data_IF_643040256102
#
_entry.id   IF_643040256102
#
_cell.length_a   1.000
_cell.length_b   1.000
_cell.length_c   1.000
_cell.angle_alpha   90.00
_cell.angle_beta   90.00
_cell.angle_gamma   90.00
#
_symmetry.space_group_name_H-M   'P 1'
#
loop_
_entity.id
_entity.type
_entity.pdbx_description
1 polymer ?
#
# COMPACT_ATOMS: atom_id res chain seq x y z
N UNK A 1 -7.80 -19.23 1.00
CA UNK A 1 -6.78 -18.32 1.42
C UNK A 1 -7.36 -17.13 0.60
N UNK A 2 -7.56 -16.41 1.35
CA UNK A 2 -8.13 -15.00 0.26
C UNK A 2 -6.46 -14.20 0.05
N UNK A 3 -6.35 -13.96 -1.08
CA UNK A 3 -5.49 -12.95 -1.57
C UNK A 3 -5.13 -11.91 -0.63
N UNK A 4 -4.17 -11.57 0.44
CA UNK A 4 -3.99 -9.79 0.66
C UNK A 4 -3.90 -9.23 -0.39
N UNK A 5 -5.19 -7.97 -0.14
CA UNK A 5 -5.23 -7.14 -1.43
C UNK A 5 -3.58 -6.19 -1.28
N UNK A 6 -2.89 -6.07 -0.42
CA UNK A 6 -2.26 -4.93 0.07
C UNK A 6 -1.00 -5.77 -0.76
N UNK A 7 -0.58 -6.97 -0.85
CA UNK A 7 0.14 -7.55 -1.49
C UNK A 7 0.51 -7.46 -3.49
N UNK A 8 -0.69 -5.94 -3.83
CA UNK A 8 -0.42 -5.80 -4.80
C UNK A 8 0.83 -5.40 -5.26
N UNK A 9 2.12 -5.81 -5.16
CA UNK A 9 3.36 -4.85 -5.65
C UNK A 9 3.99 -5.84 -6.93
N UNK A 10 5.14 -5.09 -7.96
CA UNK A 10 5.19 -6.09 -9.02
C UNK A 10 6.18 -7.21 -8.51
N UNK A 11 5.69 -8.46 -8.70
CA UNK A 11 6.51 -9.44 -8.63
C UNK A 11 6.98 -9.71 -9.76
N UNK A 12 8.83 -10.55 -9.50
CA UNK A 12 9.39 -10.12 -10.71
C UNK A 12 9.43 -9.49 -11.60
N UNK A 13 10.56 -7.92 -11.42
CA UNK A 13 10.64 -7.17 -11.83
C UNK A 13 11.95 -7.90 -13.56
N UNK A 14 11.72 -7.65 -14.59
CA UNK A 14 12.69 -7.47 -15.37
C UNK A 14 13.21 -6.64 -16.37
N UNK A 15 14.49 -6.83 -16.87
CA UNK A 15 14.46 -5.40 -17.86
C UNK A 15 14.82 -6.63 -19.26
N UNK A 16 14.33 -6.04 -19.94
CA UNK A 16 14.66 -6.67 -21.69
C UNK A 16 14.89 -5.90 -22.77
N UNK A 17 16.17 -6.04 -23.46
CA UNK A 17 16.68 -5.51 -24.40
C UNK A 17 15.52 -5.19 -25.35
N UNK A 18 15.34 -4.05 -25.98
CA UNK A 18 14.29 -4.07 -26.82
C UNK A 18 15.13 -3.03 -28.42
N UNK A 19 15.17 -4.10 -29.78
CA UNK A 19 16.06 -3.24 -30.68
C UNK A 19 15.26 -3.34 -31.65
N UNK A 20 14.86 -2.05 -32.08
CA UNK A 20 14.02 -1.45 -32.82
C UNK A 20 14.71 -0.84 -34.50
N UNK A 21 14.56 -1.51 -35.48
CA UNK A 21 15.14 -1.05 -36.86
C UNK A 21 14.32 0.82 -36.72
N UNK A 22 15.35 1.78 -36.73
CA UNK A 22 14.74 2.85 -37.02
C UNK A 22 14.38 2.89 -39.06
N UNK A 23 14.70 2.28 -39.75
CA UNK A 23 14.66 2.23 -41.05
C UNK A 23 14.89 0.78 -41.91
N UNK A 24 13.30 0.42 -42.65
CA UNK A 24 13.62 -0.78 -43.24
C UNK A 24 14.55 -1.25 -44.42
N UNK A 25 15.94 -2.18 -43.92
CA UNK A 25 16.67 -2.82 -44.23
C UNK A 25 17.92 -1.71 -43.76
N UNK A 26 18.02 -0.72 -42.91
CA UNK A 26 18.76 -0.13 -42.46
C UNK A 26 19.62 -0.60 -41.61
N UNK A 27 20.66 -0.07 -41.18
CA UNK A 27 22.17 -0.44 -40.49
C UNK A 27 21.59 0.14 -38.99
N UNK A 28 21.05 1.36 -39.19
CA UNK A 28 20.52 2.23 -38.10
C UNK A 28 19.46 0.97 -36.74
N UNK A 29 19.91 0.63 -35.67
CA UNK A 29 18.94 0.36 -34.45
C UNK A 29 19.17 1.14 -33.57
N UNK A 30 17.63 1.45 -32.62
CA UNK A 30 17.85 1.99 -31.50
C UNK A 30 17.42 0.89 -30.76
N UNK A 31 18.55 0.94 -29.49
CA UNK A 31 18.61 0.27 -28.40
C UNK A 31 17.78 0.67 -27.39
N UNK A 32 16.82 -0.06 -26.43
CA UNK A 32 15.35 0.49 -25.40
C UNK A 32 15.73 -0.69 -24.60
N UNK A 33 15.79 -0.88 -23.35
CA UNK A 33 15.55 -1.44 -22.26
C UNK A 33 14.15 -0.92 -21.33
N UNK A 34 13.11 -2.25 -21.76
CA UNK A 34 11.75 -2.04 -21.34
C UNK A 34 11.58 -2.93 -19.77
N UNK A 35 11.04 -2.49 -19.09
CA UNK A 35 11.20 -2.90 -17.94
C UNK A 35 9.68 -3.57 -17.66
N UNK A 36 9.75 -5.01 -17.32
CA UNK A 36 8.37 -5.86 -17.27
C UNK A 36 7.90 -5.99 -15.91
N UNK A 37 6.94 -6.20 -15.58
CA UNK A 37 6.30 -6.64 -14.21
C UNK A 37 5.52 -8.08 -14.34
N UNK A 38 5.26 -8.83 -13.16
CA UNK A 38 4.31 -9.31 -13.54
C UNK A 38 3.22 -9.12 -12.42
N UNK A 39 1.96 -9.06 -13.02
CA UNK A 39 0.82 -9.15 -12.22
C UNK A 39 0.23 -10.09 -12.08
N UNK A 40 -0.03 -10.66 -11.27
CA UNK A 40 -0.90 -12.28 -11.42
C UNK A 40 -0.01 -13.19 -12.40
N UNK A 41 -0.60 -13.40 -13.59
CA UNK A 41 -0.29 -13.84 -14.70
C UNK A 41 -0.03 -12.95 -15.72
N UNK A 42 -0.12 -11.89 -15.81
CA UNK A 42 -0.02 -10.69 -16.94
C UNK A 42 1.56 -9.78 -16.61
N UNK A 43 1.88 -9.83 -17.92
CA UNK A 43 3.17 -8.97 -17.98
C UNK A 43 2.71 -7.56 -18.48
N UNK A 44 2.95 -6.69 -17.38
CA UNK A 44 2.99 -5.09 -17.60
C UNK A 44 4.13 -4.34 -17.95
N UNK A 45 4.28 -3.95 -19.20
CA UNK A 45 5.38 -2.62 -19.39
C UNK A 45 5.23 -1.19 -18.47
N UNK A 46 5.96 -1.19 -17.46
CA UNK A 46 6.23 -0.67 -16.93
C UNK A 46 7.10 0.77 -17.37
N UNK A 47 8.26 0.53 -17.92
CA UNK A 47 8.52 1.65 -18.67
C UNK A 47 9.80 1.23 -19.52
N UNK A 48 10.23 2.43 -20.49
CA UNK A 48 11.01 1.79 -21.24
C UNK A 48 11.97 3.46 -21.18
N UNK A 49 13.18 2.63 -21.29
CA UNK A 49 14.32 3.22 -20.94
C UNK A 49 16.05 3.28 -22.13
N UNK A 50 16.28 4.53 -22.17
CA UNK A 50 17.52 4.76 -23.28
C UNK A 50 18.26 3.62 -22.99
N UNK A 51 19.03 3.76 -21.72
CA UNK A 51 19.90 2.84 -20.98
C UNK A 51 19.18 2.23 -19.97
N UNK A 52 20.48 0.81 -19.97
CA UNK A 52 20.11 0.29 -18.89
C UNK A 52 20.34 0.44 -17.25
N UNK A 53 21.34 1.27 -17.08
CA UNK A 53 21.54 1.98 -16.08
C UNK A 53 20.48 2.57 -15.58
N UNK A 54 19.50 3.29 -16.31
CA UNK A 54 18.48 4.28 -16.32
C UNK A 54 16.98 2.77 -15.80
N UNK A 55 17.03 1.61 -16.57
CA UNK A 55 16.10 0.46 -16.30
C UNK A 55 16.46 0.17 -14.90
N UNK A 56 17.98 -0.12 -14.67
CA UNK A 56 18.07 -0.81 -13.30
C UNK A 56 17.94 0.06 -12.08
N UNK A 57 18.09 1.72 -12.37
CA UNK A 57 17.59 2.62 -11.16
C UNK A 57 16.43 2.36 -10.79
N UNK A 58 15.19 2.34 -11.98
CA UNK A 58 13.79 2.08 -12.19
C UNK A 58 13.78 0.87 -10.89
N UNK A 59 13.99 0.05 -11.26
CA UNK A 59 13.98 -1.45 -10.65
C UNK A 59 14.66 -1.64 -9.63
N UNK A 60 15.59 -0.78 -8.75
CA UNK A 60 15.89 -0.52 -7.74
C UNK A 60 15.08 -0.05 -6.69
N UNK A 61 14.51 1.09 -7.76
CA UNK A 61 13.44 1.82 -6.36
C UNK A 61 12.46 1.19 -6.77
N UNK A 62 12.01 0.50 -7.63
CA UNK A 62 10.54 -0.59 -7.53
C UNK A 62 10.41 -1.94 -6.47
N UNK A 63 11.62 -2.16 -6.06
CA UNK A 63 11.69 -3.30 -5.43
C UNK A 63 11.89 -2.46 -3.85
N UNK A 64 12.17 -1.28 -3.64
CA UNK A 64 11.98 -0.80 -2.02
C UNK A 64 13.31 -1.57 -1.02
N UNK A 65 13.89 -1.80 -2.19
CA UNK A 65 14.96 -2.72 -1.59
C UNK A 65 16.45 -1.80 -0.45
N UNK A 66 16.20 -0.38 -0.61
CA UNK A 66 17.07 0.66 -0.02
C UNK A 66 16.85 0.90 1.10
N UNK A 67 15.37 0.59 1.59
CA UNK A 67 14.45 1.07 3.00
C UNK A 67 14.40 2.62 2.88
N UNK A 68 14.73 3.28 2.14
CA UNK A 68 14.06 4.67 2.00
C UNK A 68 12.79 5.04 1.89
N UNK A 69 12.54 3.87 1.23
CA UNK A 69 10.74 4.03 0.61
C UNK A 69 9.78 3.39 1.59
N UNK A 70 8.47 4.12 2.24
CA UNK A 70 7.33 3.32 2.74
C UNK A 70 6.47 2.95 1.81
N UNK A 71 5.80 2.08 1.70
CA UNK A 71 4.74 1.62 1.34
C UNK A 71 3.38 2.62 1.62
N UNK A 72 3.04 3.43 0.52
CA UNK A 72 1.48 3.90 0.86
C UNK A 72 0.33 4.04 0.19
N UNK A 73 -0.72 3.63 0.66
CA UNK A 73 -1.89 3.12 -0.40
C UNK A 73 -3.03 3.90 -0.02
N UNK A 74 -3.58 4.59 -0.78
CA UNK A 74 -4.59 4.97 -1.07
C UNK A 74 -5.68 4.72 -1.29
N UNK A 75 -6.70 4.26 -0.64
CA UNK A 75 -8.11 3.54 -1.34
C UNK A 75 -9.31 4.16 -0.60
N UNK A 76 -10.45 3.85 -1.46
CA UNK A 76 -11.79 4.06 -1.11
C UNK A 76 -12.61 4.05 0.54
N UNK A 77 -12.91 5.38 1.28
CA UNK A 77 -13.46 5.16 2.26
C UNK A 77 -14.97 4.37 1.68
N UNK A 78 -15.42 3.89 0.98
CA UNK A 78 -16.21 3.06 0.70
C UNK A 78 -16.06 1.23 1.04
N UNK A 79 -14.52 1.43 1.43
CA UNK A 79 -14.57 -0.31 1.95
C UNK A 79 -14.72 -0.48 3.62
N UNK A 80 -15.35 0.96 3.97
CA UNK A 80 -15.98 0.69 5.27
C UNK A 80 -17.36 1.71 5.59
N UNK A 81 -17.93 0.86 6.43
CA UNK A 81 -19.32 1.61 6.62
C UNK A 81 -19.45 3.48 7.53
N UNK A 82 -20.35 4.05 6.74
CA UNK A 82 -20.33 5.63 6.95
C UNK A 82 -20.11 5.72 8.03
N UNK A 83 -21.05 5.39 9.14
CA UNK A 83 -20.67 5.35 10.79
C UNK A 83 -19.20 5.27 11.23
N UNK A 84 -18.26 4.35 10.56
CA UNK A 84 -17.07 4.29 10.90
C UNK A 84 -16.09 5.18 10.23
N UNK A 85 -16.22 5.28 8.98
CA UNK A 85 -15.68 6.34 8.48
C UNK A 85 -15.90 7.27 9.26
N UNK A 86 -16.95 8.12 10.10
CA UNK A 86 -17.52 9.65 10.77
C UNK A 86 -16.74 9.10 11.70
N UNK A 87 -16.26 7.80 12.34
CA UNK A 87 -15.92 8.00 13.38
C UNK A 87 -14.28 8.13 13.78
N UNK A 88 -13.73 7.01 12.48
CA UNK A 88 -12.08 7.77 12.45
C UNK A 88 -11.84 9.25 11.65
N UNK A 89 -13.07 10.00 11.06
CA UNK A 89 -12.68 11.92 11.15
C UNK A 89 -12.34 12.30 12.24
N UNK A 90 -13.48 11.97 13.18
CA UNK A 90 -13.58 12.61 14.67
C UNK A 90 -12.24 11.89 15.35
N UNK A 91 -11.83 10.86 14.86
CA UNK A 91 -10.35 10.45 15.77
C UNK A 91 -9.02 11.27 14.70
N UNK A 92 -9.06 11.18 13.76
CA UNK A 92 -8.04 12.16 13.11
C UNK A 92 -8.05 13.67 13.17
N UNK A 93 -9.47 14.21 13.44
CA UNK A 93 -9.59 15.59 13.39
C UNK A 93 -9.65 16.20 15.04
N UNK A 94 -9.57 15.45 15.83
CA UNK A 94 -9.06 15.70 17.27
C UNK A 94 -8.29 16.77 17.54
N UNK A 95 -8.53 17.90 18.30
CA UNK A 95 -7.10 19.07 18.79
C UNK A 95 -6.52 18.59 19.35
N UNK A 96 -6.32 17.04 19.76
CA UNK A 96 -5.55 15.90 19.94
C UNK A 96 -5.31 14.57 19.26
N UNK A 97 -4.17 15.00 18.16
CA UNK A 97 -4.15 13.33 17.73
C UNK A 97 -3.64 12.05 18.61
N UNK A 98 -5.08 11.74 18.67
CA UNK A 98 -4.84 10.01 19.47
C UNK A 98 -3.34 9.30 18.61
N UNK A 99 -2.19 9.70 19.60
CA UNK A 99 -1.54 8.95 19.53
C UNK A 99 -1.82 7.23 20.52
N UNK A 100 -2.21 6.67 19.75
CA UNK A 100 -2.19 5.01 19.98
C UNK A 100 -1.54 4.53 19.68
N UNK A 101 0.08 4.79 20.74
CA UNK A 101 1.38 4.24 20.71
C UNK A 101 1.25 2.39 21.05
N UNK A 102 0.48 2.63 21.87
CA UNK A 102 -0.09 0.82 22.22
C UNK A 102 -0.92 0.26 21.06
N UNK A 103 -1.46 0.54 20.18
CA UNK A 103 -2.23 0.27 19.21
C UNK A 103 -1.21 0.12 17.84
N UNK A 104 -0.30 0.47 17.95
CA UNK A 104 1.02 0.80 17.00
C UNK A 104 0.35 1.69 15.52
N UNK A 105 -0.70 2.47 15.69
CA UNK A 105 -0.76 3.50 14.86
C UNK A 105 -1.17 4.70 15.41
N UNK A 106 -1.11 5.75 14.57
CA UNK A 106 -1.21 7.17 14.13
C UNK A 106 -1.97 7.46 13.18
N UNK A 107 -3.19 8.47 13.82
CA UNK A 107 -3.90 9.12 12.82
C UNK A 107 -3.44 10.38 12.54
N UNK A 108 -3.82 10.82 11.62
CA UNK A 108 -3.30 12.42 11.03
C UNK A 108 -4.46 13.20 9.76
N UNK A 109 -4.65 13.69 9.68
CA UNK A 109 -5.38 14.73 8.71
C UNK A 109 -4.49 15.27 7.51
N UNK A 110 -5.26 15.22 6.33
CA UNK A 110 -4.65 15.98 5.37
C UNK A 110 -5.42 16.83 5.00
N UNK A 111 -4.31 18.00 5.28
CA UNK A 111 -5.07 19.59 5.07
C UNK A 111 -5.73 19.81 3.41
N UNK A 112 -6.92 20.27 3.69
CA UNK A 112 -7.45 20.85 2.50
C UNK A 112 -8.38 19.64 1.46
N UNK A 113 -8.55 18.26 2.37
CA UNK A 113 -9.21 17.02 1.85
C UNK A 113 -9.76 16.37 2.73
N UNK A 114 -11.17 15.42 2.57
CA UNK A 114 -11.31 14.76 2.89
C UNK A 114 -11.08 13.29 3.63
N UNK A 115 -9.72 13.49 3.39
CA UNK A 115 -9.09 12.23 3.68
C UNK A 115 -8.42 11.90 5.21
N UNK A 116 -8.68 10.54 5.84
CA UNK A 116 -8.00 10.23 6.80
C UNK A 116 -7.13 9.42 6.57
N UNK A 117 -5.87 9.78 7.47
CA UNK A 117 -4.52 9.25 7.30
C UNK A 117 -4.48 8.26 8.55
N UNK A 118 -3.82 7.74 8.25
CA UNK A 118 -3.36 6.71 9.19
C UNK A 118 -1.76 5.65 9.32
N UNK A 119 -0.86 6.10 10.12
CA UNK A 119 0.37 5.47 9.73
C UNK A 119 0.51 4.56 10.94
N UNK A 120 0.89 3.33 10.31
CA UNK A 120 1.04 1.87 11.05
C UNK A 120 2.33 1.92 11.44
N UNK A 121 2.73 2.07 12.78
CA UNK A 121 4.20 1.94 13.48
C UNK A 121 4.53 0.86 13.67
N UNK A 122 6.36 1.17 13.39
CA UNK A 122 6.81 -0.45 13.41
C UNK A 122 6.34 -1.50 14.17
N UNK A 123 6.14 -2.76 14.10
CA UNK A 123 4.87 -3.74 13.68
C UNK A 123 5.19 -5.18 14.42
N UNK A 124 4.22 -5.17 15.23
CA UNK A 124 3.56 -6.29 15.49
C UNK A 124 2.79 -6.49 14.52
N UNK A 125 2.45 -6.59 13.12
CA UNK A 125 1.36 -7.07 12.27
C UNK A 125 1.79 -8.42 11.63
N UNK A 126 3.58 -8.77 11.90
CA UNK A 126 3.74 -10.16 11.84
C UNK A 126 4.42 -10.82 12.52
N UNK A 127 4.20 -12.37 12.39
CA UNK A 127 4.99 -13.02 13.81
C UNK A 127 6.68 -12.89 13.91
N UNK A 128 7.27 -12.08 12.27
CA UNK A 128 8.79 -12.54 12.20
C UNK A 128 9.02 -11.50 13.37
N UNK A 129 8.26 -10.58 13.60
CA UNK A 129 8.63 -9.11 14.94
C UNK A 129 8.58 -9.68 16.03
N UNK A 130 7.93 -10.77 16.51
CA UNK A 130 7.82 -11.49 17.89
C UNK A 130 8.69 -11.21 18.67
N UNK A 131 9.80 -10.90 18.22
CA UNK A 131 11.44 -11.00 19.53
C UNK A 131 11.49 -9.77 19.87
N UNK A 132 11.15 -8.56 19.02
CA UNK A 132 11.38 -7.30 18.61
C UNK A 132 10.21 -6.96 19.96
N UNK A 133 8.99 -7.12 19.66
CA UNK A 133 7.87 -6.50 20.30
C UNK A 133 7.38 -7.26 21.27
N UNK A 134 7.87 -8.20 21.68
CA UNK A 134 6.74 -9.35 22.65
C UNK A 134 5.26 -9.51 22.62
N UNK A 135 4.85 -9.09 21.26
CA UNK A 135 3.25 -8.75 20.97
C UNK A 135 2.90 -9.29 19.65
N UNK A 136 2.34 -10.30 19.63
CA UNK A 136 1.77 -11.24 18.95
C UNK A 136 0.63 -10.43 18.00
N UNK A 137 0.20 -10.58 16.54
CA UNK A 137 -0.53 -9.88 15.62
C UNK A 137 -1.71 -10.12 16.24
N UNK A 138 -2.49 -11.20 16.92
CA UNK A 138 -3.52 -11.63 17.29
C UNK A 138 -4.02 -10.60 18.73
N UNK A 139 -2.99 -10.71 19.46
CA UNK A 139 -3.20 -9.94 20.78
C UNK A 139 -2.95 -8.22 20.20
N UNK A 140 -2.32 -8.23 19.49
CA UNK A 140 -2.18 -6.42 18.67
C UNK A 140 -4.32 -6.63 18.43
N UNK A 141 -4.40 -7.40 18.22
CA UNK A 141 -6.10 -6.85 17.16
C UNK A 141 -6.72 -6.86 18.64
N UNK A 142 -6.86 -7.63 19.24
CA UNK A 142 -7.63 -8.11 21.00
C UNK A 142 -7.58 -6.50 21.16
N UNK A 143 -6.29 -6.13 21.25
CA UNK A 143 -6.16 -5.27 21.88
C UNK A 143 -6.98 -3.44 21.47
N UNK A 144 -6.77 -3.29 20.07
CA UNK A 144 -7.35 -2.61 18.69
C UNK A 144 -9.02 -2.65 19.45
N UNK A 145 -9.52 -3.31 19.42
CA UNK A 145 -10.87 -4.06 18.98
C UNK A 145 -11.61 -3.46 20.68
N UNK A 146 -10.80 -4.04 21.42
CA UNK A 146 -10.92 -3.52 22.81
C UNK A 146 -10.79 -2.16 23.21
N UNK A 147 -9.71 -1.49 22.47
CA UNK A 147 -10.04 -0.05 22.85
C UNK A 147 -10.98 0.43 22.06
N UNK A 148 -11.73 -0.17 21.18
CA UNK A 148 -13.00 0.35 20.54
C UNK A 148 -12.43 0.94 18.90
N UNK A 149 -11.79 0.04 18.30
CA UNK A 149 -11.38 0.59 17.06
C UNK A 149 -12.57 -0.36 15.84
N UNK A 150 -13.18 -0.01 15.41
CA UNK A 150 -14.37 -0.84 14.36
C UNK A 150 -13.27 -1.94 13.97
N UNK A 151 -14.58 -2.88 14.24
CA UNK A 151 -13.57 -4.01 13.44
C UNK A 151 -13.39 -4.25 12.03
N UNK A 152 -14.36 -3.25 10.91
CA UNK A 152 -13.41 -3.51 10.24
C UNK A 152 -12.90 -2.76 9.52
N UNK A 153 -12.43 -1.43 10.15
CA UNK A 153 -11.03 -0.89 10.19
C UNK A 153 -10.29 -1.70 10.66
N UNK A 154 -9.70 -2.84 11.34
CA UNK A 154 -8.67 -3.06 12.52
C UNK A 154 -8.65 -4.22 10.95
N UNK A 155 -9.45 -5.19 10.54
CA UNK A 155 -9.08 -5.72 9.63
C UNK A 155 -8.34 -5.36 8.53
N UNK A 156 -8.84 -4.60 8.07
CA UNK A 156 -7.93 -3.53 6.71
C UNK A 156 -6.54 -3.09 7.45
N UNK A 157 -6.44 -2.94 8.70
CA UNK A 157 -5.49 -2.52 9.32
C UNK A 157 -4.39 -3.47 9.60
N UNK A 158 -4.48 -4.53 9.88
CA UNK A 158 -4.29 -6.30 9.93
C UNK A 158 -3.54 -6.33 8.48
N UNK A 159 -4.55 -6.55 7.59
CA UNK A 159 -4.36 -6.32 5.67
C UNK A 159 -3.12 -5.49 5.33
N UNK A 160 -3.01 -4.45 5.71
CA UNK A 160 -2.09 -3.48 5.40
C UNK A 160 -1.04 -3.52 6.15
N UNK A 161 -0.72 -3.86 7.38
CA UNK A 161 0.21 -4.16 7.84
C UNK A 161 1.50 -5.33 7.59
N UNK A 162 0.46 -6.82 7.48
CA UNK A 162 1.11 -7.61 6.70
C UNK A 162 1.54 -7.24 5.33
N UNK A 163 1.44 -6.48 4.39
CA UNK A 163 2.00 -6.07 3.05
C UNK A 163 2.84 -5.00 3.39
N UNK A 164 3.05 -4.87 4.42
CA UNK A 164 4.42 -3.95 5.10
C UNK A 164 3.51 -2.54 4.75
N UNK A 165 2.62 -2.16 4.87
CA UNK A 165 2.26 -0.85 4.28
C UNK A 165 2.43 0.12 5.51
N UNK A 166 3.46 1.40 5.25
CA UNK A 166 3.21 2.24 6.09
C UNK A 166 2.29 3.50 6.28
N UNK A 167 1.77 3.76 5.57
CA UNK A 167 0.66 4.71 5.00
C UNK A 167 -0.48 4.43 4.30
N UNK A 168 -2.09 4.57 5.32
CA UNK A 168 -2.92 4.18 4.47
C UNK A 168 -3.85 5.66 4.56
N UNK A 169 -4.41 5.91 3.30
CA UNK A 169 -4.96 7.23 3.03
C UNK A 169 -6.40 6.27 2.87
N UNK A 170 -7.31 7.06 3.70
CA UNK A 170 -8.50 6.63 2.80
C UNK A 170 -9.54 7.89 2.60
N UNK A 171 -9.88 7.82 1.17
CA UNK A 171 -10.40 9.23 0.58
C UNK A 171 -11.33 8.23 -0.43
N UNK A 172 -12.38 9.22 -0.05
CA UNK A 172 -14.05 8.97 -0.71
C UNK A 172 -14.15 9.02 -2.19
N UNK A 173 -12.61 9.98 -3.04
CA UNK A 173 -12.05 9.92 -4.17
C UNK A 173 -11.61 9.03 -4.97
N UNK A 174 -11.05 8.00 -4.30
CA UNK A 174 -9.71 7.24 -4.23
C UNK A 174 -11.00 5.43 -4.97
N UNK A 175 -9.95 4.93 -5.99
CA UNK A 175 -10.26 3.72 -6.44
C UNK A 175 -10.93 2.74 -5.56
N UNK A 176 -11.79 1.68 -5.91
CA UNK A 176 -11.71 0.61 -4.79
C UNK A 176 -10.96 -0.11 -4.79
N UNK A 177 -9.87 -1.00 -4.18
CA UNK A 177 -9.13 -1.67 -3.66
C UNK A 177 -10.01 -3.25 -4.23
N UNK A 178 -10.00 -3.70 -5.24
CA UNK A 178 -9.83 -4.90 -5.34
C UNK A 178 -9.81 -6.43 -4.25
N UNK A 179 -10.82 -7.01 -3.63
CA UNK A 179 -10.45 -7.88 -2.61
C UNK A 179 -10.48 -7.58 -0.94
N UNK A 180 -11.11 -6.22 -1.14
CA UNK A 180 -11.29 -5.58 0.26
C UNK A 180 -12.91 -5.33 0.09
N UNK A 181 -14.27 -5.85 1.20
CA UNK A 181 -15.43 -5.45 1.12
C UNK A 181 -15.34 -4.06 0.63
N UNK A 182 -16.36 -3.63 -0.29
CA UNK A 182 -17.43 -2.79 -0.48
C UNK A 182 -18.69 -2.70 0.68
N UNK A 183 -18.67 -0.90 1.28
CA UNK A 183 -20.38 -0.91 1.50
C UNK A 183 -21.11 0.13 1.00
N UNK A 184 -22.06 -0.64 0.21
CA UNK A 184 -22.72 0.23 -0.51
C UNK A 184 -23.54 1.64 0.68
N UNK A 185 -23.37 2.55 0.23
CA UNK A 185 -24.27 3.79 0.77
C UNK A 185 -25.58 3.32 0.21
N UNK A 186 -26.44 3.07 1.35
CA UNK A 186 -27.91 2.61 1.07
C UNK A 186 -28.22 4.59 1.52
N UNK A 187 -28.16 5.14 0.39
CA UNK A 187 -28.89 6.13 0.36
C UNK A 187 -30.65 6.36 0.10
#
# INVERSE_FOLDING_TARGET
MTLNPFLRGYDKLSIQLLVQDLQPGGSLQALSYVIHAMDRNHTLVLSVQPTLEQAQQIVERLTFATGHFSRCWEISTAHLPETVVDNLFSLAYADKPLHLRELHIEFFEMSGHSVVGCKLRNTPWTEDNLELFSTRPADLRQRQLHYGLPVEFVDILHLAGQANVRFLLLDPDAPTLAGLPCFANMA
#
